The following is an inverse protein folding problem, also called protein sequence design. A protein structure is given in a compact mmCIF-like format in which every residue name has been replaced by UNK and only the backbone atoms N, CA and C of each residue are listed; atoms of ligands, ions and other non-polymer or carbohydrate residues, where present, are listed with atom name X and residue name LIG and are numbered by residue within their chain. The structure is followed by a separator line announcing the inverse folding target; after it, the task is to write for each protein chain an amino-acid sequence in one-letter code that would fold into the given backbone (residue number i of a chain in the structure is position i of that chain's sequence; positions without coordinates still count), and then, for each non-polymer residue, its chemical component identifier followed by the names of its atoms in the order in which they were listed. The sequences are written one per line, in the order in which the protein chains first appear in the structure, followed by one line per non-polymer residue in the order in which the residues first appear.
data_IF_756695426110
#
_entry.id   IF_756695426110
#
_cell.length_a   1.000
_cell.length_b   1.000
_cell.length_c   1.000
_cell.angle_alpha   90.00
_cell.angle_beta   90.00
_cell.angle_gamma   90.00
#
_symmetry.space_group_name_H-M   'P 1'
#
loop_
_entity.id
_entity.type
_entity.pdbx_description
1 polymer ?
#
# COMPACT_ATOMS: atom_id res chain seq x y z
N UNK A 1 -7.43 9.89 2.15
CA UNK A 1 -6.04 9.99 1.76
C UNK A 1 -5.61 9.72 0.30
N UNK A 2 -4.59 9.84 -0.36
CA UNK A 2 -4.46 9.16 -1.66
C UNK A 2 -3.29 8.50 -1.49
N UNK A 3 -3.12 7.54 -2.57
CA UNK A 3 -1.55 6.92 -2.51
C UNK A 3 -1.07 7.35 -3.60
N UNK A 4 0.00 8.01 -3.33
CA UNK A 4 1.19 8.89 -4.00
C UNK A 4 2.18 7.82 -4.41
N UNK A 5 2.81 7.12 -4.00
CA UNK A 5 3.93 6.38 -4.63
C UNK A 5 3.55 4.65 -4.01
N UNK A 6 3.50 3.88 -4.99
CA UNK A 6 3.58 2.32 -5.10
C UNK A 6 4.64 1.48 -5.54
N UNK A 7 5.76 1.37 -4.57
CA UNK A 7 6.75 0.66 -5.09
C UNK A 7 7.48 -0.76 -4.80
N UNK A 8 8.17 -1.42 -5.39
CA UNK A 8 8.33 -2.76 -4.33
C UNK A 8 9.87 -2.33 -3.73
N UNK A 9 10.69 -2.90 -2.80
CA UNK A 9 11.54 -2.90 -1.59
C UNK A 9 12.60 -3.28 -2.91
N UNK A 10 14.09 -2.43 -2.45
CA UNK A 10 15.09 -2.97 -3.61
C UNK A 10 15.30 -4.63 -3.44
N UNK A 11 15.37 -4.69 -1.82
CA UNK A 11 16.34 -6.07 -1.08
C UNK A 11 14.81 -7.28 -1.45
N UNK A 12 13.81 -6.95 -1.00
CA UNK A 12 12.50 -7.65 -1.10
C UNK A 12 11.54 -7.44 -2.02
N UNK A 13 11.75 -7.94 -3.72
CA UNK A 13 10.85 -7.76 -4.74
C UNK A 13 9.52 -8.25 -4.03
N UNK A 14 9.22 -9.16 -3.11
CA UNK A 14 7.80 -9.59 -2.79
C UNK A 14 7.08 -8.19 -1.70
N UNK A 15 7.74 -7.62 -1.66
CA UNK A 15 7.46 -6.28 -0.20
C UNK A 15 7.74 -4.72 -1.39
N UNK A 16 6.48 -4.16 -1.01
CA UNK A 16 6.49 -3.03 -1.28
C UNK A 16 5.81 -1.95 -0.66
N UNK A 17 6.84 -0.75 -0.81
CA UNK A 17 6.42 0.12 0.14
C UNK A 17 5.23 1.47 -0.17
N UNK A 18 4.37 1.75 0.78
CA UNK A 18 3.27 1.99 -0.05
C UNK A 18 3.35 3.82 1.02
N UNK A 19 3.38 4.59 0.02
CA UNK A 19 3.08 5.94 -0.03
C UNK A 19 1.69 6.91 0.47
N UNK A 20 1.45 7.50 0.89
CA UNK A 20 0.08 8.30 1.27
C UNK A 20 0.69 9.64 1.50
N UNK A 21 -0.43 10.48 0.48
CA UNK A 21 0.25 11.71 0.37
C UNK A 21 1.35 12.39 0.60
N UNK A 22 1.93 11.60 -0.02
CA UNK A 22 3.51 11.91 -0.06
C UNK A 22 4.48 11.40 1.13
N UNK A 23 4.05 10.58 1.99
CA UNK A 23 4.62 9.96 3.02
C UNK A 23 4.82 8.40 3.13
N UNK A 24 5.88 7.88 3.52
CA UNK A 24 5.95 6.42 4.05
C UNK A 24 5.04 5.85 4.46
N UNK A 25 3.86 5.16 4.05
CA UNK A 25 2.58 4.28 5.42
C UNK A 25 3.22 3.28 5.99
N UNK A 26 3.13 2.15 5.09
CA UNK A 26 3.85 0.96 5.81
C UNK A 26 4.07 0.64 4.27
N UNK A 27 4.95 -0.82 4.60
CA UNK A 27 5.21 -2.00 3.91
C UNK A 27 3.91 -3.43 3.62
N UNK A 28 3.90 -3.85 2.75
CA UNK A 28 2.84 -4.22 2.24
C UNK A 28 3.58 -5.62 1.26
N UNK A 29 3.19 -7.10 1.55
CA UNK A 29 3.42 -8.02 0.65
C UNK A 29 2.56 -7.76 -0.37
N UNK A 30 3.41 -8.51 -1.86
CA UNK A 30 3.33 -8.56 -3.21
C UNK A 30 1.90 -8.59 -3.56
N UNK A 31 1.21 -10.03 -2.63
CA UNK A 31 -0.16 -10.58 -2.35
C UNK A 31 -1.22 -9.69 -1.73
N UNK A 32 -0.97 -8.89 -0.97
CA UNK A 32 -1.78 -8.21 0.07
C UNK A 32 -1.94 -6.56 -1.68
N UNK A 33 -0.99 -6.20 -2.25
CA UNK A 33 -1.23 -5.27 -3.50
C UNK A 33 -2.01 -6.01 -3.95
N UNK A 34 -1.82 -7.17 -4.81
CA UNK A 34 -3.08 -7.69 -5.92
C UNK A 34 -4.23 -7.86 -4.99
N UNK A 35 -4.50 -8.09 -3.77
CA UNK A 35 -5.79 -8.47 -3.27
C UNK A 35 -6.89 -7.24 -3.14
N UNK A 36 -6.04 -6.81 -2.77
CA UNK A 36 -6.32 -4.82 -2.31
C UNK A 36 -6.78 -4.29 -3.39
N UNK A 37 -6.12 -4.30 -4.17
CA UNK A 37 -6.29 -3.40 -5.66
C UNK A 37 -5.51 -2.59 -5.68
N UNK A 38 -4.41 -2.18 -4.93
CA UNK A 38 -3.92 -0.48 -4.83
C UNK A 38 -3.43 -0.32 -6.32
N UNK A 39 -3.65 0.56 -6.33
CA UNK A 39 -2.85 1.69 -7.60
C UNK A 39 -2.47 3.37 -7.48
N UNK A 40 -1.37 3.66 -7.66
CA UNK A 40 -0.98 5.66 -7.61
C UNK A 40 -1.85 6.02 -7.86
N UNK A 41 -2.22 7.11 -7.41
CA UNK A 41 -3.93 8.21 -7.56
C UNK A 41 -5.05 7.59 -6.80
N UNK A 42 -5.05 6.58 -6.52
CA UNK A 42 -6.17 5.52 -5.79
C UNK A 42 -6.23 6.60 -4.34
N UNK A 43 -7.88 7.11 -4.27
CA UNK A 43 -7.88 7.55 -3.04
C UNK A 43 -8.73 6.82 -2.07
N UNK A 44 -7.96 6.75 -0.84
CA UNK A 44 -8.40 5.55 0.47
C UNK A 44 -9.20 6.46 1.56
N UNK A 45 -10.28 5.92 2.22
CA UNK A 45 -10.36 6.25 4.02
C UNK A 45 -10.21 5.19 4.77
N UNK A 46 -10.57 5.56 5.50
CA UNK A 46 -10.25 4.60 7.36
C UNK A 46 -10.68 3.14 6.81
N UNK A 47 -11.89 3.02 6.52
CA UNK A 47 -12.55 1.82 6.35
C UNK A 47 -11.04 0.74 5.43
N UNK A 48 -11.20 1.84 4.01
CA UNK A 48 -9.87 0.84 4.03
C UNK A 48 -8.51 0.74 4.16
N UNK A 49 -8.39 1.73 5.11
CA UNK A 49 -7.05 1.43 5.77
C UNK A 49 -6.94 0.47 7.12
N UNK A 50 -8.21 0.75 7.93
CA UNK A 50 -8.53 -0.86 8.90
C UNK A 50 -8.34 -2.07 7.76
N UNK A 51 -9.25 -2.27 6.53
CA UNK A 51 -8.96 -3.24 6.09
C UNK A 51 -7.51 -3.57 5.63
N UNK A 52 -6.78 -3.00 5.25
CA UNK A 52 -5.22 -3.12 4.87
C UNK A 52 -4.33 -3.67 6.39
N UNK A 53 -4.84 -3.03 7.39
CA UNK A 53 -3.98 -3.60 8.55
C UNK A 53 -4.59 -5.23 9.00
N UNK A 54 -6.14 -5.49 8.19
CA UNK A 54 -6.25 -6.79 8.76
C UNK A 54 -5.72 -7.71 7.81
N UNK A 55 -5.46 -6.81 6.78
CA UNK A 55 -4.32 -8.04 6.20
C UNK A 55 -3.12 -8.69 6.36
N UNK A 56 -2.34 -8.07 7.33
CA UNK A 56 -1.08 -7.87 7.95
C UNK A 56 -1.04 -9.05 9.15
#
# INVERSE_FOLDING_TARGET
MKITDLSPQKKRKDRWNLFLDGAFYCGLDEGAVARLGLKIGQEIDESFLTKMENEE
#
